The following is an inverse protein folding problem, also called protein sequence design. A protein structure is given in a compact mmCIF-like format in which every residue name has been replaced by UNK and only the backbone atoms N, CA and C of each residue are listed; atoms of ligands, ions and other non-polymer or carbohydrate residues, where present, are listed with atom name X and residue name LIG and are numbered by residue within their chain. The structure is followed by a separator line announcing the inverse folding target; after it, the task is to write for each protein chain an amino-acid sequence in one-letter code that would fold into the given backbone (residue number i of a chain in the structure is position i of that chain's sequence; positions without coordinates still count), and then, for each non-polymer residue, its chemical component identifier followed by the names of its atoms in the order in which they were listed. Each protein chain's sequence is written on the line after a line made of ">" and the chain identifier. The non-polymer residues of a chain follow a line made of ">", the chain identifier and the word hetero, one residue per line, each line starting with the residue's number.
data_IF_825458234880
#
_entry.id   IF_825458234880
#
_cell.length_a   1.000
_cell.length_b   1.000
_cell.length_c   1.000
_cell.angle_alpha   90.00
_cell.angle_beta   90.00
_cell.angle_gamma   90.00
#
_symmetry.space_group_name_H-M   'P 1'
#
loop_
_entity.id
_entity.type
_entity.pdbx_description
1 polymer ?
#
# COMPACT_ATOMS: atom_id res chain seq x y z
N UNK A 1 -3.44 -2.86 8.95
CA UNK A 1 -2.27 -1.68 8.05
C UNK A 1 -1.58 -3.31 7.96
N UNK A 2 -1.11 -4.26 8.67
CA UNK A 2 -0.38 -5.01 8.93
C UNK A 2 -0.12 -6.07 7.80
N UNK A 3 -1.40 -6.51 6.95
CA UNK A 3 -1.67 -7.07 5.68
C UNK A 3 -1.02 -6.33 4.58
N UNK A 4 -1.76 -4.90 4.63
CA UNK A 4 -1.27 -4.21 3.57
C UNK A 4 0.25 -4.25 3.25
N UNK A 5 1.02 -3.92 4.34
CA UNK A 5 2.22 -4.08 4.29
C UNK A 5 2.58 -5.53 3.90
N UNK A 6 2.30 -6.81 4.66
CA UNK A 6 2.80 -7.88 3.76
C UNK A 6 2.19 -7.98 2.08
N UNK A 7 1.46 -7.74 1.89
CA UNK A 7 1.12 -7.75 0.13
C UNK A 7 1.78 -6.80 -0.45
N UNK A 8 2.08 -5.34 0.47
CA UNK A 8 3.08 -4.57 -0.57
C UNK A 8 4.39 -5.31 -0.50
N UNK A 9 5.15 -5.72 -0.31
CA UNK A 9 6.36 -6.40 0.62
C UNK A 9 6.71 -8.08 -0.67
N UNK A 10 5.25 -8.52 -0.41
CA UNK A 10 5.59 -10.07 -1.09
C UNK A 10 5.58 -9.35 -2.47
N UNK A 11 4.39 -8.25 -3.26
CA UNK A 11 4.72 -7.52 -4.60
C UNK A 11 6.23 -6.97 -5.00
N UNK A 12 6.67 -6.75 -3.98
CA UNK A 12 8.33 -5.78 -4.37
C UNK A 12 8.94 -7.20 -4.78
N UNK A 13 9.19 -8.32 -4.30
CA UNK A 13 9.73 -9.70 -3.81
C UNK A 13 9.83 -9.88 -5.82
N UNK A 14 8.79 -9.41 -6.60
CA UNK A 14 8.81 -9.41 -7.80
C UNK A 14 8.58 -8.43 -8.79
N UNK A 15 8.10 -7.88 -8.85
CA UNK A 15 7.88 -6.97 -9.75
C UNK A 15 8.89 -5.40 -9.11
N UNK A 16 9.69 -4.72 -10.07
CA UNK A 16 10.19 -3.63 -9.44
C UNK A 16 9.23 -2.72 -9.01
N UNK A 17 10.02 -1.71 -7.70
CA UNK A 17 9.55 -0.92 -7.21
C UNK A 17 9.03 0.71 -8.32
N UNK A 18 10.00 0.73 -9.06
CA UNK A 18 9.57 1.60 -10.10
C UNK A 18 7.88 1.60 -11.23
N UNK A 19 7.87 0.29 -11.00
CA UNK A 19 7.03 -0.11 -12.20
C UNK A 19 5.65 -0.50 -10.76
N UNK A 20 5.85 -0.77 -9.44
CA UNK A 20 4.79 -1.10 -8.40
C UNK A 20 3.33 0.08 -8.20
N UNK A 21 2.24 -0.01 -8.30
CA UNK A 21 1.53 0.92 -8.08
C UNK A 21 0.60 0.16 -6.71
N UNK A 22 0.11 1.39 -5.79
CA UNK A 22 -0.66 0.73 -4.61
C UNK A 22 -2.21 1.37 -4.67
N UNK A 23 -2.63 0.01 -5.11
CA UNK A 23 -4.59 1.13 -5.45
C UNK A 23 -5.25 -0.45 -4.62
N UNK A 24 -7.09 0.06 -4.12
CA UNK A 24 -7.73 -1.12 -3.91
C UNK A 24 -8.39 -1.64 -5.04
N UNK A 25 -8.38 -3.19 -5.11
CA UNK A 25 -8.68 -3.91 -5.89
C UNK A 25 -9.50 -3.22 -7.15
N UNK A 26 -10.52 -3.11 -6.77
CA UNK A 26 -11.65 -2.03 -7.54
C UNK A 26 -12.16 -1.11 -7.22
N UNK A 27 -13.10 -0.24 -7.81
CA UNK A 27 -14.08 0.53 -7.57
C UNK A 27 -15.22 0.46 -6.18
N UNK A 28 -15.05 1.52 -5.48
CA UNK A 28 -15.33 2.01 -3.89
C UNK A 28 -17.19 2.33 -4.07
N UNK A 29 -17.59 2.09 -5.07
CA UNK A 29 -18.95 2.56 -5.16
C UNK A 29 -20.18 1.65 -4.49
N UNK A 30 -19.40 0.34 -3.07
CA UNK A 30 -20.34 -0.50 -2.41
C UNK A 30 -19.66 -0.40 -1.46
N UNK A 31 -18.82 0.76 -0.73
CA UNK A 31 -18.59 0.74 0.61
C UNK A 31 -19.28 2.40 1.18
N UNK A 32 -19.41 1.99 1.87
CA UNK A 32 -19.43 3.39 2.77
C UNK A 32 -18.24 4.37 3.08
N UNK A 33 -18.42 5.28 3.43
CA UNK A 33 -17.84 6.22 3.48
C UNK A 33 -16.82 6.38 4.34
N UNK A 34 -16.98 6.21 5.55
CA UNK A 34 -16.59 6.03 6.64
C UNK A 34 -15.07 4.77 6.57
N UNK A 35 -15.97 3.41 6.78
CA UNK A 35 -14.87 2.37 6.14
C UNK A 35 -14.00 2.73 5.11
N UNK A 36 -14.77 3.80 4.34
CA UNK A 36 -13.57 3.91 2.55
C UNK A 36 -12.24 4.76 3.83
N UNK A 37 -12.75 5.84 3.67
CA UNK A 37 -11.62 6.61 4.81
C UNK A 37 -10.81 5.93 5.89
N UNK A 38 -11.16 5.47 6.42
CA UNK A 38 -10.27 4.34 7.34
C UNK A 38 -9.77 3.40 6.20
N UNK A 39 -9.82 2.60 5.75
CA UNK A 39 -9.23 1.67 4.95
C UNK A 39 -7.70 2.31 3.80
N UNK A 40 -8.39 3.33 3.24
CA UNK A 40 -7.57 3.70 2.24
C UNK A 40 -6.69 4.82 2.93
N UNK A 41 -6.85 5.24 4.52
CA UNK A 41 -5.51 6.23 5.13
C UNK A 41 -4.67 4.95 5.69
N UNK A 42 -5.26 3.69 5.90
CA UNK A 42 -4.49 2.28 6.30
C UNK A 42 -3.13 2.31 5.04
N UNK A 43 -3.84 2.27 3.82
CA UNK A 43 -3.24 1.86 2.49
C UNK A 43 -2.06 2.78 2.74
N UNK A 44 -2.64 3.97 2.40
CA UNK A 44 -1.45 4.98 2.16
C UNK A 44 -0.14 5.97 3.61
N UNK A 45 -0.72 4.86 4.44
CA UNK A 45 0.16 4.79 6.06
C UNK A 45 1.13 3.82 5.70
N UNK A 46 0.49 2.39 5.40
CA UNK A 46 1.35 1.36 4.80
C UNK A 46 2.50 1.35 3.44
N UNK A 47 2.21 2.79 2.76
CA UNK A 47 2.51 2.74 1.84
C UNK A 47 3.94 4.15 1.83
N UNK A 48 3.75 4.93 2.68
CA UNK A 48 4.57 5.73 3.21
C UNK A 48 5.73 5.03 4.07
N UNK A 49 5.22 3.86 4.68
CA UNK A 49 6.00 3.19 5.39
C UNK A 49 7.19 2.29 4.73
N UNK A 50 7.21 1.62 3.87
CA UNK A 50 7.75 0.95 2.87
C UNK A 50 8.42 2.19 1.93
N UNK A 51 8.05 2.91 1.96
CA UNK A 51 8.65 4.18 0.96
C UNK A 51 10.10 4.77 1.92
N UNK A 52 9.74 4.98 2.85
CA UNK A 52 10.63 5.48 4.17
C UNK A 52 11.94 4.14 4.44
N UNK A 53 11.58 3.08 4.46
CA UNK A 53 12.69 1.92 4.77
C UNK A 53 13.64 1.73 3.48
N UNK A 54 12.44 1.46 2.04
CA UNK A 54 13.48 1.44 0.65
C UNK A 54 14.38 2.87 0.89
N UNK A 55 14.30 4.18 0.79
CA UNK A 55 15.39 4.74 0.84
C UNK A 55 16.15 4.90 1.88
N UNK A 56 15.94 4.03 2.81
CA UNK A 56 17.30 3.64 3.77
C UNK A 56 18.28 2.75 3.58
N UNK A 57 17.06 1.51 3.03
CA UNK A 57 18.23 0.00 2.15
C UNK A 57 18.84 0.78 1.13
N UNK A 58 18.89 1.21 0.26
CA UNK A 58 19.23 2.19 -0.79
C UNK A 58 20.90 2.98 -0.65
N UNK A 59 20.57 3.23 0.58
CA UNK A 59 21.67 4.11 0.93
C UNK A 59 22.94 3.43 1.73
#
# INVERSE_FOLDING_TARGET
>A
MEEIRTNIERALNTIDVEKFWINPDCGLKTRQEEETIAALANMVKAAHHIRKRDIVSQR
#
